data_IF_892972759082
#
_entry.id   IF_892972759082
#
_cell.length_a   1.000
_cell.length_b   1.000
_cell.length_c   1.000
_cell.angle_alpha   90.00
_cell.angle_beta   90.00
_cell.angle_gamma   90.00
#
_symmetry.space_group_name_H-M   'P 1'
#
loop_
_entity.id
_entity.type
_entity.pdbx_description
1 polymer ?
#
# COMPACT_ATOMS: atom_id res chain seq x y z
N UNK A 1 -33.24 12.02 2.75
CA UNK A 1 -32.92 12.43 1.02
C UNK A 1 -31.55 10.95 0.82
N UNK A 2 -31.70 10.53 0.62
CA UNK A 2 -30.75 8.81 0.32
C UNK A 2 -29.87 9.70 -0.28
N UNK A 3 -28.60 10.07 0.33
CA UNK A 3 -27.27 10.38 -0.85
C UNK A 3 -26.76 9.12 -0.85
N UNK A 4 -26.74 8.36 -2.15
CA UNK A 4 -26.48 7.34 -2.44
C UNK A 4 -25.06 7.51 -2.85
N UNK A 5 -24.31 7.14 -1.98
CA UNK A 5 -22.72 7.39 -2.02
C UNK A 5 -22.17 7.47 -3.39
N UNK A 6 -21.51 8.03 -4.37
CA UNK A 6 -20.68 7.71 -5.82
C UNK A 6 -20.33 6.34 -5.50
N UNK A 7 -20.58 5.50 -6.39
CA UNK A 7 -19.72 4.33 -6.20
C UNK A 7 -19.56 3.42 -7.61
N UNK A 8 -18.47 2.66 -8.00
CA UNK A 8 -17.89 1.96 -8.82
C UNK A 8 -19.46 0.91 -9.96
N UNK A 9 -21.10 1.11 -8.86
CA UNK A 9 -21.65 0.58 -9.40
C UNK A 9 -22.54 0.84 -11.10
N UNK A 10 -22.03 2.16 -11.17
CA UNK A 10 -21.64 2.97 -12.75
C UNK A 10 -21.35 3.11 -13.54
N UNK A 11 -19.80 2.33 -13.11
CA UNK A 11 -18.47 2.61 -13.92
C UNK A 11 -18.52 1.06 -14.90
N UNK A 12 -19.71 1.14 -15.96
CA UNK A 12 -19.53 -0.03 -17.02
C UNK A 12 -18.67 -0.14 -18.18
N UNK A 13 -18.00 -1.00 -18.42
CA UNK A 13 -16.95 -1.02 -19.61
C UNK A 13 -17.44 0.06 -20.56
N UNK A 14 -18.39 -0.13 -21.17
CA UNK A 14 -19.07 1.45 -22.28
C UNK A 14 -17.91 2.60 -21.56
N UNK A 15 -18.63 3.03 -20.51
CA UNK A 15 -18.37 4.31 -19.40
C UNK A 15 -16.56 4.11 -19.46
N UNK A 16 -16.04 2.81 -19.38
CA UNK A 16 -14.28 3.01 -19.48
C UNK A 16 -13.94 3.26 -20.93
N UNK A 17 -14.34 2.70 -22.00
CA UNK A 17 -14.00 3.06 -23.52
C UNK A 17 -14.82 4.06 -23.67
N UNK A 18 -15.60 5.12 -23.52
CA UNK A 18 -15.99 6.36 -23.69
C UNK A 18 -15.05 7.50 -23.15
N UNK A 19 -14.22 7.20 -21.75
CA UNK A 19 -13.17 7.73 -21.03
C UNK A 19 -11.75 7.83 -21.73
N UNK A 20 -11.58 6.58 -22.16
CA UNK A 20 -10.44 6.75 -22.82
C UNK A 20 -10.45 7.37 -24.42
N UNK A 21 -11.68 7.18 -25.06
CA UNK A 21 -11.65 7.68 -26.56
C UNK A 21 -11.52 9.17 -25.94
N UNK A 22 -12.50 9.52 -25.46
CA UNK A 22 -12.51 11.25 -24.99
C UNK A 22 -10.92 12.00 -25.09
N UNK A 23 -9.84 11.07 -24.52
CA UNK A 23 -8.42 11.56 -24.44
C UNK A 23 -7.53 10.73 -25.79
N UNK A 24 -8.41 10.50 -26.66
CA UNK A 24 -7.65 10.13 -28.24
C UNK A 24 -7.53 8.79 -28.27
N UNK A 25 -7.34 7.93 -27.44
CA UNK A 25 -6.94 6.40 -26.70
C UNK A 25 -8.17 5.53 -27.50
N UNK A 26 -7.79 5.19 -29.08
CA UNK A 26 -8.40 3.86 -29.37
C UNK A 26 -8.08 2.50 -29.24
N UNK A 27 -8.87 2.44 -28.28
CA UNK A 27 -8.25 0.58 -27.61
C UNK A 27 -9.20 -0.42 -28.53
N UNK A 28 -7.88 -1.19 -29.20
CA UNK A 28 -8.08 -1.95 -29.90
C UNK A 28 -7.89 -3.60 -29.40
N UNK A 29 -8.15 -3.87 -27.88
CA UNK A 29 -8.76 -5.17 -27.52
C UNK A 29 -9.93 -4.68 -26.91
N UNK A 30 -10.16 -6.41 -25.63
CA UNK A 30 -10.70 -5.51 -25.24
C UNK A 30 -10.06 -5.28 -23.69
N UNK A 31 -10.74 -4.71 -22.35
CA UNK A 31 -10.92 -4.26 -21.18
C UNK A 31 -10.27 -5.90 -20.10
N UNK A 32 -8.90 -5.95 -19.86
CA UNK A 32 -9.02 -7.20 -19.08
C UNK A 32 -8.55 -6.44 -17.59
N UNK A 33 -9.45 -6.73 -16.79
CA UNK A 33 -9.54 -6.69 -15.34
C UNK A 33 -8.25 -6.69 -14.73
N UNK A 34 -7.49 -6.35 -13.96
CA UNK A 34 -6.50 -6.45 -13.11
C UNK A 34 -7.18 -7.14 -11.57
N UNK A 35 -6.01 -7.63 -10.96
CA UNK A 35 -6.10 -7.70 -9.37
C UNK A 35 -6.18 -6.42 -8.23
N UNK A 36 -7.49 -5.91 -8.50
CA UNK A 36 -7.25 -4.81 -7.74
C UNK A 36 -8.65 -4.73 -7.08
N UNK A 37 -8.59 -5.02 -5.76
CA UNK A 37 -9.81 -4.10 -4.92
C UNK A 37 -10.20 -3.16 -4.43
N UNK A 38 -9.16 -1.90 -4.49
CA UNK A 38 -9.30 -0.59 -3.78
C UNK A 38 -10.03 -0.01 -4.89
N UNK A 39 -8.93 0.03 -6.69
CA UNK A 39 -9.43 0.78 -7.19
C UNK A 39 -10.44 -0.87 -8.49
N UNK A 40 -10.35 0.33 -9.69
CA UNK A 40 -10.77 -0.65 -10.78
C UNK A 40 -9.59 -0.16 -11.91
N UNK A 41 -9.11 -1.71 -11.74
CA UNK A 41 -7.68 -1.73 -13.05
C UNK A 41 -7.49 -2.87 -14.55
N UNK A 42 -7.83 -2.09 -15.46
CA UNK A 42 -8.24 -2.88 -16.20
C UNK A 42 -6.82 -2.63 -17.57
N UNK A 43 -6.43 -3.47 -17.91
CA UNK A 43 -4.99 -3.91 -19.08
C UNK A 43 -5.78 -3.74 -20.50
N UNK A 44 -5.41 -2.86 -21.43
CA UNK A 44 -6.05 -2.43 -22.52
C UNK A 44 -4.67 -2.42 -23.44
N UNK A 45 -4.81 -3.00 -25.11
CA UNK A 45 -4.08 -2.15 -25.94
C UNK A 45 -4.73 -0.99 -27.22
N UNK A 46 -3.90 -0.32 -27.30
CA UNK A 46 -4.67 0.54 -28.17
C UNK A 46 -4.29 0.31 -30.18
N UNK A 47 -4.55 1.04 -30.74
CA UNK A 47 -4.37 0.68 -32.42
C UNK A 47 -3.02 0.32 -32.67
N UNK A 48 -1.77 1.25 -32.09
CA UNK A 48 -0.60 1.14 -32.38
C UNK A 48 0.25 0.03 -31.57
N UNK A 49 -0.69 -0.94 -31.16
CA UNK A 49 -0.25 -2.37 -30.02
C UNK A 49 0.40 -1.92 -28.99
N UNK A 50 0.27 -0.78 -28.57
CA UNK A 50 1.00 -0.17 -27.42
C UNK A 50 0.16 -0.67 -25.99
N UNK A 51 0.43 -1.04 -25.06
CA UNK A 51 0.03 -1.89 -23.93
C UNK A 51 0.03 -0.42 -22.76
N UNK A 52 -1.09 -0.21 -22.03
CA UNK A 52 -1.72 0.32 -20.87
C UNK A 52 -2.37 -0.16 -19.86
N UNK A 53 -2.29 0.38 -18.38
CA UNK A 53 -3.45 0.02 -17.81
C UNK A 53 -3.89 1.37 -17.56
N UNK A 54 -5.27 1.41 -17.30
CA UNK A 54 -6.30 2.52 -16.64
C UNK A 54 -6.37 2.45 -15.45
N UNK A 55 -6.37 2.58 -14.72
CA UNK A 55 -6.83 2.93 -12.92
C UNK A 55 -8.12 3.84 -13.13
N UNK A 56 -8.78 3.43 -12.26
CA UNK A 56 -10.06 3.81 -11.74
C UNK A 56 -9.99 4.56 -10.70
N UNK A 57 -10.07 5.82 -10.04
CA UNK A 57 -9.71 5.79 -8.29
C UNK A 57 -10.96 5.22 -7.91
N UNK A 58 -11.25 4.66 -6.26
CA UNK A 58 -12.20 4.54 -5.60
C UNK A 58 -12.86 6.02 -5.12
N UNK A 59 -14.16 6.13 -5.48
CA UNK A 59 -14.63 7.75 -5.20
C UNK A 59 -14.50 7.94 -3.47
N UNK A 60 -14.12 9.26 -3.00
CA UNK A 60 -14.60 9.29 -1.93
C UNK A 60 -13.10 8.98 -0.92
N UNK A 61 -12.51 8.23 -1.55
CA UNK A 61 -11.09 7.37 -0.97
C UNK A 61 -10.19 8.71 -0.72
N UNK A 62 -9.25 8.92 -2.18
CA UNK A 62 -8.51 10.41 -2.04
C UNK A 62 -9.36 11.31 -3.25
N UNK A 63 -8.56 12.69 -2.76
CA UNK A 63 -9.08 13.97 -2.71
C UNK A 63 -7.85 14.46 -4.40
N UNK A 64 -8.76 14.67 -5.54
CA UNK A 64 -7.55 15.44 -6.70
C UNK A 64 -6.18 15.40 -6.11
N UNK A 65 -6.09 16.69 -5.01
CA UNK A 65 -4.85 16.83 -4.70
C UNK A 65 -4.01 16.11 -4.47
N UNK A 66 -4.34 14.90 -3.32
CA UNK A 66 -3.92 13.91 -3.05
C UNK A 66 -3.31 12.89 -4.22
N UNK A 67 -4.43 12.70 -4.84
CA UNK A 67 -3.67 11.94 -6.28
C UNK A 67 -2.93 12.44 -7.25
N UNK A 68 -2.86 14.35 -6.96
CA UNK A 68 -1.76 14.74 -8.00
C UNK A 68 -0.63 14.57 -7.17
N UNK A 69 -0.72 14.68 -6.18
CA UNK A 69 0.52 14.63 -5.29
C UNK A 69 1.35 12.97 -5.31
N UNK A 70 0.64 11.80 -5.85
CA UNK A 70 1.03 11.23 -5.72
C UNK A 70 1.49 10.93 -7.21
N UNK A 71 1.08 11.26 -8.36
CA UNK A 71 1.39 11.66 -9.57
C UNK A 71 2.77 12.23 -9.70
N UNK A 72 2.52 13.30 -9.19
CA UNK A 72 4.34 14.20 -8.93
C UNK A 72 4.78 13.39 -8.43
N UNK A 73 4.96 12.77 -7.25
CA UNK A 73 5.98 12.35 -6.98
C UNK A 73 6.46 10.73 -7.77
N UNK A 74 5.48 10.12 -8.08
CA UNK A 74 6.02 8.80 -9.23
C UNK A 74 7.15 9.63 -10.30
N UNK A 75 6.30 10.65 -11.21
CA UNK A 75 7.37 11.81 -11.73
C UNK A 75 8.33 11.89 -11.67
N UNK A 76 8.62 12.30 -10.11
CA UNK A 76 9.76 12.82 -10.06
C UNK A 76 10.92 11.49 -9.64
N UNK A 77 10.00 10.45 -9.38
CA UNK A 77 10.81 9.01 -9.40
C UNK A 77 11.69 8.93 -10.35
N UNK A 78 10.78 8.84 -11.52
CA UNK A 78 11.48 8.60 -12.78
C UNK A 78 12.01 9.65 -13.31
N UNK A 79 12.06 10.58 -13.17
CA UNK A 79 13.34 12.05 -13.40
C UNK A 79 14.56 11.49 -13.03
N UNK A 80 14.93 10.90 -11.48
CA UNK A 80 15.60 10.32 -10.92
C UNK A 80 15.87 8.89 -10.83
N UNK A 81 15.76 8.54 -12.17
CA UNK A 81 15.78 6.88 -12.30
C UNK A 81 15.49 6.11 -11.24
N UNK A 82 14.40 6.38 -10.99
CA UNK A 82 13.70 5.07 -9.91
C UNK A 82 13.00 4.37 -10.72
N UNK A 83 13.03 2.70 -11.02
CA UNK A 83 12.24 2.20 -11.93
C UNK A 83 10.85 1.79 -11.02
N UNK A 84 9.81 2.94 -11.42
CA UNK A 84 8.93 3.04 -11.32
C UNK A 84 7.53 3.44 -12.22
N UNK A 85 6.25 2.95 -11.98
CA UNK A 85 5.24 3.28 -13.15
C UNK A 85 4.93 4.55 -12.80
N UNK A 86 5.10 5.39 -13.79
CA UNK A 86 4.42 7.25 -13.56
C UNK A 86 3.15 7.11 -14.20
N UNK A 87 2.43 7.99 -14.08
CA UNK A 87 0.87 8.04 -15.14
C UNK A 87 1.79 8.76 -16.51
N UNK A 88 0.56 8.22 -17.65
CA UNK A 88 0.74 9.40 -18.93
C UNK A 88 0.48 10.35 -18.78
N UNK A 89 0.48 11.49 -19.36
CA UNK A 89 -0.17 12.86 -19.64
C UNK A 89 -0.94 13.01 -20.91
N UNK A 90 -2.14 13.27 -20.38
CA UNK A 90 -2.98 13.50 -21.90
C UNK A 90 -2.98 15.39 -21.41
N UNK A 91 -2.62 16.03 -22.35
CA UNK A 91 -3.10 17.56 -22.96
C UNK A 91 -2.13 18.22 -21.34
N UNK A 92 -1.33 17.92 -20.83
CA UNK A 92 -0.33 18.62 -19.74
C UNK A 92 -1.32 17.83 -18.34
N UNK A 93 -2.05 17.00 -18.85
CA UNK A 93 -2.79 16.16 -17.05
C UNK A 93 -3.01 14.91 -17.22
N UNK A 94 -2.18 14.93 -16.16
CA UNK A 94 -2.19 12.86 -15.69
C UNK A 94 -3.37 12.31 -14.97
N UNK A 95 -3.60 13.44 -14.38
CA UNK A 95 -5.33 13.11 -13.46
C UNK A 95 -6.35 13.67 -14.58
N UNK A 96 -7.24 12.47 -15.08
CA UNK A 96 -8.48 12.70 -15.83
C UNK A 96 -9.67 12.37 -15.23
N UNK A 97 -10.88 13.11 -15.86
CA UNK A 97 -12.49 13.03 -14.96
C UNK A 97 -12.69 12.29 -16.05
N UNK A 98 -13.88 11.60 -15.87
CA UNK A 98 -15.12 11.45 -16.98
C UNK A 98 -16.23 10.52 -15.93
N UNK A 99 -17.18 11.64 -16.30
CA UNK A 99 -18.70 11.42 -15.59
C UNK A 99 -18.65 11.24 -14.12
N UNK A 100 -17.38 12.14 -13.41
CA UNK A 100 -17.14 12.21 -11.96
C UNK A 100 -16.40 11.13 -11.65
N UNK A 101 -15.94 10.67 -12.29
CA UNK A 101 -14.81 9.05 -12.02
C UNK A 101 -13.23 10.02 -11.90
N UNK A 102 -12.53 10.22 -11.35
CA UNK A 102 -10.65 10.16 -11.44
C UNK A 102 -10.33 9.13 -12.04
N UNK A 103 -9.85 9.16 -13.14
CA UNK A 103 -8.56 8.32 -13.77
C UNK A 103 -7.64 8.58 -13.97
N UNK A 104 -6.77 7.05 -14.25
CA UNK A 104 -5.22 7.55 -14.90
C UNK A 104 -4.74 6.52 -15.66
N UNK A 105 -4.11 7.10 -17.06
CA UNK A 105 -3.44 5.73 -17.49
C UNK A 105 -1.93 6.01 -17.21
N UNK A 106 -1.42 4.02 -17.16
CA UNK A 106 -0.40 4.28 -16.99
C UNK A 106 0.18 2.94 -18.05
N UNK A 107 1.55 3.23 -18.62
CA UNK A 107 2.60 2.40 -19.33
C UNK A 107 2.32 0.65 -18.59
N UNK A 108 1.89 -0.39 -19.93
CA UNK A 108 1.43 -1.45 -18.86
C UNK A 108 3.50 -2.19 -18.94
N UNK A 109 3.26 -2.34 -17.52
CA UNK A 109 4.76 -3.01 -17.33
C UNK A 109 4.73 -4.35 -16.95
N UNK A 110 5.15 -5.96 -17.62
CA UNK A 110 5.67 -6.95 -17.41
C UNK A 110 6.56 -7.49 -16.58
N UNK A 111 6.64 -8.11 -16.17
CA UNK A 111 7.67 -8.58 -14.85
C UNK A 111 6.68 -10.15 -14.38
N UNK A 112 8.03 -11.11 -13.96
CA UNK A 112 7.41 -11.78 -12.60
C UNK A 112 7.59 -10.98 -11.38
N UNK A 113 6.91 -12.32 -10.79
CA UNK A 113 6.84 -11.37 -9.26
C UNK A 113 8.47 -11.36 -8.12
N UNK A 114 9.20 -10.19 -8.27
CA UNK A 114 9.73 -10.15 -7.11
C UNK A 114 9.92 -11.34 -5.91
N UNK A 115 10.98 -11.96 -5.50
CA UNK A 115 11.45 -13.09 -5.12
C UNK A 115 12.36 -12.84 -3.84
N UNK A 116 11.29 -12.88 -2.44
CA UNK A 116 11.60 -12.33 -1.25
C UNK A 116 13.20 -13.25 -0.92
N UNK A 117 13.58 -14.06 -1.14
CA UNK A 117 14.55 -15.07 -0.86
C UNK A 117 15.46 -15.38 -1.33
N UNK A 118 15.32 -14.39 -2.34
CA UNK A 118 16.59 -14.06 -3.61
C UNK A 118 17.30 -12.97 -3.04
N UNK A 119 18.59 -13.30 -2.48
CA UNK A 119 19.41 -11.72 -2.43
C UNK A 119 19.80 -10.79 -2.78
N UNK A 120 20.22 -11.77 -4.40
CA UNK A 120 20.38 -10.56 -5.34
C UNK A 120 19.37 -9.61 -5.87
N UNK A 121 18.41 -10.32 -6.07
CA UNK A 121 17.22 -9.47 -5.68
C UNK A 121 16.64 -8.52 -5.11
N UNK A 122 17.30 -8.56 -3.51
CA UNK A 122 17.02 -8.00 -2.41
C UNK A 122 18.15 -7.05 -2.29
N UNK A 123 19.17 -7.45 -2.64
CA UNK A 123 19.86 -6.06 -3.28
C UNK A 123 19.73 -4.84 -3.75
N UNK A 124 19.22 -5.51 -5.00
CA UNK A 124 18.95 -4.44 -6.14
C UNK A 124 17.44 -3.40 -5.88
N UNK A 125 16.76 -4.55 -4.55
CA UNK A 125 15.50 -3.58 -4.29
C UNK A 125 15.89 -3.01 -3.11
N UNK A 126 16.90 -2.87 -2.60
CA UNK A 126 17.36 -2.30 -1.06
C UNK A 126 18.28 -0.65 -2.03
N UNK A 127 18.74 -0.95 -3.07
CA UNK A 127 19.54 0.33 -3.68
C UNK A 127 18.54 1.34 -4.26
N UNK A 128 17.48 0.83 -4.74
CA UNK A 128 16.22 1.57 -5.39
C UNK A 128 15.33 2.29 -4.43
N UNK A 129 15.23 1.23 -2.96
CA UNK A 129 14.14 1.85 -2.23
C UNK A 129 15.68 3.40 -1.44
N UNK A 130 16.53 2.77 -1.37
CA UNK A 130 17.70 3.93 -0.99
C UNK A 130 17.37 5.22 -1.64
N UNK A 131 17.53 4.82 -3.25
CA UNK A 131 17.25 6.10 -4.62
C UNK A 131 15.87 7.01 -4.65
N UNK A 132 14.76 6.16 -4.44
CA UNK A 132 12.96 6.53 -3.92
C UNK A 132 13.20 7.31 -2.92
N UNK A 133 13.87 6.90 -1.36
CA UNK A 133 14.04 7.91 -0.74
C UNK A 133 14.78 8.85 -0.15
N UNK A 134 15.54 8.98 -1.31
CA UNK A 134 17.01 9.85 -1.56
C UNK A 134 15.92 11.51 -1.69
N UNK A 135 14.99 10.81 -3.43
CA UNK A 135 13.97 11.63 -3.61
C UNK A 135 13.03 12.39 -2.86
N UNK A 136 12.32 10.87 -1.85
CA UNK A 136 11.65 11.21 -0.84
C UNK A 136 11.50 12.40 0.23
N UNK A 137 12.79 12.25 0.59
CA UNK A 137 13.45 13.77 1.40
C UNK A 137 13.29 14.76 0.76
N UNK A 138 13.38 15.38 -0.66
CA UNK A 138 13.45 16.20 -0.80
C UNK A 138 12.14 17.28 -1.18
N UNK A 139 11.35 16.83 -0.25
CA UNK A 139 9.76 17.26 0.02
C UNK A 139 8.79 16.81 0.79
N UNK A 140 7.85 17.07 2.08
CA UNK A 140 7.13 16.06 2.07
C UNK A 140 5.87 16.24 1.56
N UNK A 141 4.91 15.82 1.13
CA UNK A 141 3.46 15.34 0.99
C UNK A 141 2.14 16.44 2.04
N UNK A 142 2.04 17.23 0.98
CA UNK A 142 0.93 18.31 2.03
C UNK A 142 -0.41 17.78 2.15
N UNK A 143 -1.06 16.86 1.44
CA UNK A 143 -2.13 16.59 0.88
C UNK A 143 -2.66 15.24 1.65
N UNK A 144 -1.42 14.26 1.61
CA UNK A 144 -1.31 13.12 1.40
C UNK A 144 -0.83 13.02 3.24
N UNK A 145 -1.40 12.01 3.52
CA UNK A 145 -1.47 11.55 4.90
C UNK A 145 0.14 11.08 5.43
N UNK A 146 0.32 11.56 6.60
CA UNK A 146 1.47 11.31 7.44
C UNK A 146 0.94 9.66 8.59
N UNK A 147 1.62 8.76 8.64
CA UNK A 147 1.68 7.13 9.40
C UNK A 147 1.83 7.81 10.66
N UNK A 148 0.54 6.98 11.23
CA UNK A 148 0.59 7.86 12.78
C UNK A 148 -0.50 6.72 13.41
N UNK A 149 -1.03 7.16 14.62
CA UNK A 149 -1.67 5.95 15.62
C UNK A 149 -3.41 6.77 15.44
N UNK A 150 -3.78 7.76 15.24
CA UNK A 150 -5.00 7.74 14.41
C UNK A 150 -5.44 7.19 13.49
N UNK A 151 -5.03 7.15 12.26
CA UNK A 151 -5.41 6.38 11.60
C UNK A 151 -5.91 5.02 10.90
N UNK A 152 -3.90 4.38 11.91
CA UNK A 152 -4.00 2.84 11.58
C UNK A 152 -4.68 1.89 12.97
N UNK A 153 -5.30 3.06 14.38
CA UNK A 153 -5.74 2.30 15.25
C UNK A 153 -7.05 2.54 15.54
N UNK A 154 -6.86 4.30 15.78
CA UNK A 154 -7.76 5.12 16.86
C UNK A 154 -9.11 4.92 15.99
N UNK A 155 -9.35 4.98 14.79
CA UNK A 155 -10.64 5.32 13.77
C UNK A 155 -10.75 4.08 14.10
N UNK A 156 -10.12 2.78 13.29
CA UNK A 156 -10.09 1.85 12.92
C UNK A 156 -10.74 0.72 14.31
N UNK A 157 -10.54 1.18 15.82
CA UNK A 157 -11.15 0.42 16.94
C UNK A 157 -12.35 1.36 17.11
N UNK A 158 -12.66 2.35 16.70
CA UNK A 158 -13.91 3.49 16.54
C UNK A 158 -15.01 2.35 15.87
N UNK A 159 -14.86 1.89 14.58
CA UNK A 159 -15.20 1.39 13.52
C UNK A 159 -15.64 -0.13 14.09
N UNK A 160 -14.67 -0.77 14.47
CA UNK A 160 -15.05 -2.27 15.55
C UNK A 160 -16.31 -2.18 16.11
N UNK A 161 -16.42 -1.12 17.17
CA UNK A 161 -17.33 -0.56 17.97
C UNK A 161 -18.62 -0.87 17.26
N UNK A 162 -19.01 -0.11 16.03
CA UNK A 162 -20.21 -0.88 15.54
C UNK A 162 -20.33 -1.20 14.59
N UNK A 163 -19.38 -2.00 14.47
CA UNK A 163 -19.17 -3.41 13.01
C UNK A 163 -20.37 -4.41 13.87
N UNK A 164 -21.76 -4.72 12.96
CA UNK A 164 -22.52 -5.86 12.87
C UNK A 164 -21.82 -7.07 12.43
N UNK A 165 -20.24 -6.99 11.46
CA UNK A 165 -19.39 -8.46 11.08
C UNK A 165 -19.08 -9.06 11.83
N UNK A 166 -18.88 -8.48 13.15
CA UNK A 166 -18.05 -9.40 14.29
C UNK A 166 -19.26 -10.09 14.95
N UNK A 167 -19.25 -11.26 14.88
CA UNK A 167 -20.13 -12.20 15.76
C UNK A 167 -20.23 -11.68 17.03
N UNK A 168 -21.56 -11.36 17.54
CA UNK A 168 -22.10 -10.77 18.79
C UNK A 168 -21.22 -11.26 20.23
N UNK A 169 -21.32 -12.51 20.43
CA UNK A 169 -20.70 -13.55 20.85
C UNK A 169 -19.06 -13.64 21.27
N UNK A 170 -18.01 -13.02 20.07
CA UNK A 170 -16.63 -12.74 20.21
C UNK A 170 -16.84 -11.22 20.24
N UNK A 171 -17.30 -10.58 20.25
CA UNK A 171 -17.10 -9.04 19.90
C UNK A 171 -16.18 -8.42 21.09
N UNK A 172 -16.75 -8.64 22.40
CA UNK A 172 -16.51 -7.88 23.20
C UNK A 172 -15.09 -8.62 23.66
N UNK A 173 -14.47 -9.87 23.14
CA UNK A 173 -13.06 -10.78 23.63
C UNK A 173 -11.97 -9.66 21.98
N UNK A 174 -12.65 -9.86 21.23
CA UNK A 174 -11.89 -9.34 19.78
C UNK A 174 -11.11 -7.70 20.14
N UNK A 175 -12.62 -6.91 21.12
CA UNK A 175 -12.62 -5.56 21.07
C UNK A 175 -11.23 -5.76 22.11
N UNK A 176 -11.25 -6.15 23.16
CA UNK A 176 -10.56 -6.32 24.62
C UNK A 176 -9.31 -6.66 24.00
N UNK A 177 -8.86 -7.18 23.12
CA UNK A 177 -7.30 -7.67 22.26
C UNK A 177 -6.74 -6.54 21.46
N UNK A 178 -7.98 -5.77 20.98
CA UNK A 178 -7.79 -4.78 20.06
C UNK A 178 -6.71 -3.40 21.11
N UNK A 179 -7.59 -3.44 22.17
CA UNK A 179 -7.24 -2.85 23.26
C UNK A 179 -5.85 -2.29 23.45
N UNK A 180 -5.74 -4.15 23.82
CA UNK A 180 -4.67 -4.64 24.21
C UNK A 180 -3.26 -4.26 23.69
N UNK A 181 -3.56 -4.35 22.06
CA UNK A 181 -2.72 -4.46 21.16
C UNK A 181 -2.35 -2.85 21.06
N UNK A 182 -3.69 -1.76 21.17
CA UNK A 182 -3.57 -0.67 20.69
C UNK A 182 -2.51 -0.37 22.19
N UNK A 183 -2.88 -0.49 23.19
CA UNK A 183 -1.91 -0.16 24.24
C UNK A 183 -0.09 -0.02 24.03
N UNK A 184 -0.15 -1.56 23.59
CA UNK A 184 1.40 -1.78 23.09
C UNK A 184 1.85 -1.48 22.46
N UNK A 185 1.38 -1.35 21.29
CA UNK A 185 1.46 0.04 20.20
C UNK A 185 2.16 1.43 20.33
N UNK A 186 1.53 1.74 20.95
CA UNK A 186 1.59 3.11 22.14
C UNK A 186 2.49 3.32 22.65
N UNK A 187 3.05 1.93 23.74
CA UNK A 187 3.52 2.20 24.05
C UNK A 187 5.32 2.22 23.50
N UNK A 188 5.32 1.32 22.15
CA UNK A 188 6.76 1.30 21.33
C UNK A 188 6.59 2.02 20.30
N UNK A 189 5.41 3.31 20.15
CA UNK A 189 6.04 4.24 19.11
C UNK A 189 6.46 4.84 19.52
N UNK A 190 7.51 5.14 18.09
CA UNK A 190 8.05 6.99 18.31
C UNK A 190 7.51 7.50 17.20
N UNK A 191 8.07 8.91 17.44
CA UNK A 191 7.93 9.95 16.20
C UNK A 191 9.38 11.07 16.11
N UNK A 192 9.93 10.36 16.66
CA UNK A 192 11.27 10.84 16.26
C UNK A 192 12.40 10.54 15.39
N UNK A 193 11.39 9.74 14.54
CA UNK A 193 11.87 9.67 12.81
C UNK A 193 12.30 10.51 11.85
N UNK A 194 12.99 10.38 10.99
CA UNK A 194 13.13 11.10 10.22
C UNK A 194 11.66 10.93 9.06
N UNK A 195 10.87 11.86 8.66
CA UNK A 195 9.68 11.92 8.27
C UNK A 195 10.37 11.80 6.54
N UNK A 196 10.20 11.30 5.76
CA UNK A 196 10.24 11.67 4.25
C UNK A 196 9.20 10.92 3.37
N UNK A 197 8.40 10.83 1.68
CA UNK A 197 7.77 10.14 1.47
C UNK A 197 8.35 8.41 0.82
N UNK A 198 6.95 8.35 0.67
CA UNK A 198 7.46 6.46 0.75
C UNK A 198 6.27 5.98 -0.19
N UNK A 199 6.85 4.90 -0.43
CA UNK A 199 6.16 3.81 -1.50
C UNK A 199 4.94 3.79 -0.61
N UNK A 200 4.77 3.46 0.68
CA UNK A 200 4.23 3.31 2.06
C UNK A 200 3.25 1.65 1.70
N UNK A 201 3.09 1.46 0.81
CA UNK A 201 2.66 -0.33 0.85
C UNK A 201 3.29 -1.05 -0.06
N UNK A 202 4.88 -0.76 0.25
CA UNK A 202 6.30 -1.79 -0.25
C UNK A 202 6.29 -2.83 0.12
N UNK A 203 5.39 -3.89 -0.63
CA UNK A 203 5.17 -5.21 -0.74
C UNK A 203 5.79 -6.46 -1.75
N UNK A 204 6.57 -7.44 -1.60
CA UNK A 204 6.71 -8.25 -2.91
C UNK A 204 5.84 -8.14 -3.99
N UNK A 205 4.34 -7.89 -3.57
CA UNK A 205 3.26 -8.10 -4.80
C UNK A 205 3.69 -6.96 -5.22
N UNK A 206 4.02 -5.82 -5.08
CA UNK A 206 4.10 -4.62 -5.62
C UNK A 206 5.24 -4.16 -6.19
N UNK A 207 6.19 -5.43 -6.39
CA UNK A 207 7.22 -5.05 -7.30
C UNK A 207 7.49 -6.28 -8.35
N UNK A 208 7.55 -5.72 -9.67
CA UNK A 208 7.62 -6.55 -10.69
C UNK A 208 9.34 -7.03 -10.75
N UNK A 209 9.67 -8.02 -11.32
CA UNK A 209 10.98 -8.32 -11.67
C UNK A 209 11.00 -8.34 -13.43
N UNK A 210 11.94 -7.66 -14.01
CA UNK A 210 12.14 -7.87 -15.08
C UNK A 210 13.49 -7.10 -15.69
N UNK A 211 14.70 -7.60 -15.70
CA UNK A 211 15.94 -7.48 -15.65
C UNK A 211 16.75 -6.26 -14.77
N UNK A 212 15.78 -6.26 -13.44
CA UNK A 212 15.81 -5.74 -12.52
C UNK A 212 14.09 -5.23 -11.86
N UNK A 213 14.31 -4.51 -10.54
CA UNK A 213 12.82 -4.38 -9.96
C UNK A 213 11.98 -3.24 -10.83
N UNK A 214 10.91 -3.17 -10.46
CA UNK A 214 10.02 -2.22 -11.44
C UNK A 214 8.93 -1.95 -10.04
N UNK A 215 8.93 -1.02 -9.45
CA UNK A 215 7.98 -0.22 -8.30
C UNK A 215 6.49 -0.09 -9.18
N UNK A 216 5.49 -0.67 -8.25
CA UNK A 216 4.15 -0.61 -9.03
C UNK A 216 3.11 -0.38 -7.80
N UNK A 217 1.99 0.58 -8.53
CA UNK A 217 1.10 1.24 -7.38
C UNK A 217 1.39 1.70 -6.16
N UNK A 218 1.65 2.84 -6.55
CA UNK A 218 1.90 4.02 -5.62
C UNK A 218 0.51 4.93 -4.87
N UNK A 219 -0.77 3.78 -4.81
CA UNK A 219 -1.62 4.55 -4.42
C UNK A 219 -1.45 4.43 -2.76
N UNK A 220 -0.98 4.08 -2.31
CA UNK A 220 -0.72 4.33 -0.76
C UNK A 220 0.56 5.33 -0.16
N UNK A 221 1.06 5.89 -1.29
CA UNK A 221 2.04 6.62 -0.93
C UNK A 221 1.57 7.88 -0.30
N UNK A 222 2.62 8.10 0.87
CA UNK A 222 2.24 8.97 2.37
C UNK A 222 3.52 9.15 2.81
N UNK A 223 3.11 10.05 3.83
CA UNK A 223 4.98 10.32 4.75
C UNK A 223 4.79 9.26 5.61
N UNK A 224 6.25 9.00 6.43
CA UNK A 224 6.41 8.30 7.49
C UNK A 224 7.60 7.84 7.80
N UNK A 225 8.31 6.73 8.21
CA UNK A 225 9.64 6.37 8.63
C UNK A 225 10.02 5.08 7.47
N UNK A 226 10.97 5.81 6.93
CA UNK A 226 12.41 4.85 5.95
C UNK A 226 12.02 3.29 6.09
N UNK A 227 11.59 3.12 7.13
CA UNK A 227 11.84 1.54 7.62
C UNK A 227 10.35 0.61 6.86
N UNK A 228 9.31 1.47 6.65
CA UNK A 228 7.63 1.34 6.22
C UNK A 228 7.83 0.42 5.12
N UNK A 229 8.60 1.14 4.37
CA UNK A 229 9.02 0.14 3.24
C UNK A 229 9.83 -0.76 3.03
N UNK A 230 10.69 -1.08 3.87
CA UNK A 230 11.78 -2.29 4.12
C UNK A 230 11.00 -3.37 4.84
N UNK A 231 10.14 -3.47 5.85
CA UNK A 231 10.04 -4.28 6.62
C UNK A 231 8.79 -5.17 5.80
N UNK A 232 8.42 -4.91 5.01
CA UNK A 232 6.87 -5.59 4.55
C UNK A 232 7.43 -6.64 3.58
N UNK A 233 9.24 -6.51 3.07
CA UNK A 233 9.71 -7.30 2.16
C UNK A 233 10.43 -8.53 2.92
N UNK A 234 10.44 -8.35 4.51
CA UNK A 234 11.22 -9.06 5.34
C UNK A 234 9.96 -10.41 5.24
N UNK A 235 10.55 -11.88 5.61
CA UNK A 235 9.70 -12.97 6.17
C UNK A 235 10.69 -13.90 6.33
N UNK A 236 10.28 -14.85 6.82
CA UNK A 236 10.41 -16.13 7.39
C UNK A 236 11.07 -15.79 8.99
N UNK A 237 11.66 -16.82 9.54
CA UNK A 237 12.56 -16.48 10.86
C UNK A 237 12.85 -15.24 11.35
N UNK A 238 13.02 -15.03 12.83
CA UNK A 238 14.05 -13.91 12.69
C UNK A 238 15.79 -13.80 12.69
N UNK A 239 15.74 -15.06 12.13
CA UNK A 239 17.10 -15.20 11.37
C UNK A 239 17.52 -14.51 10.03
N UNK A 240 16.44 -15.04 9.56
CA UNK A 240 16.08 -14.67 8.02
C UNK A 240 15.79 -13.65 7.84
N UNK A 241 15.00 -12.81 8.54
CA UNK A 241 14.52 -11.41 8.47
C UNK A 241 15.64 -10.47 8.46
N UNK A 242 16.38 -10.61 9.75
CA UNK A 242 17.63 -10.40 9.97
C UNK A 242 18.86 -9.66 8.59
N UNK A 243 19.09 -11.17 8.46
CA UNK A 243 19.80 -11.51 7.08
C UNK A 243 19.50 -10.44 5.68
N UNK A 244 17.88 -10.72 5.68
CA UNK A 244 17.49 -10.14 4.61
C UNK A 244 17.43 -8.42 4.99
N UNK A 245 17.24 -8.10 5.97
CA UNK A 245 17.39 -6.82 6.60
C UNK A 245 18.68 -6.09 6.36
N UNK A 246 19.57 -6.89 6.73
CA UNK A 246 21.02 -6.36 6.64
C UNK A 246 21.83 -5.87 4.97
N UNK A 247 21.00 -7.20 4.23
CA UNK A 247 21.11 -7.08 2.78
C UNK A 247 20.47 -5.59 1.87
N UNK A 248 19.41 -5.40 2.57
CA UNK A 248 18.63 -3.94 1.83
C UNK A 248 19.07 -2.90 2.57
N UNK A 249 19.86 -2.77 3.85
CA UNK A 249 20.07 -1.40 4.41
C UNK A 249 21.67 -1.41 3.43
N UNK A 250 22.48 -2.41 3.67
CA UNK A 250 24.10 -1.93 2.78
C UNK A 250 23.79 -1.75 1.48
N UNK A 251 22.51 -2.09 0.51
CA UNK A 251 22.28 -1.53 -0.69
C UNK A 251 22.09 -0.33 -0.51
N UNK A 252 21.01 -0.08 0.48
CA UNK A 252 20.07 1.14 0.46
C UNK A 252 21.07 2.47 1.11
N UNK A 253 22.08 2.20 1.77
CA UNK A 253 23.24 3.07 2.15
C UNK A 253 23.83 3.36 0.80
N UNK A 254 24.19 2.87 0.04
CA UNK A 254 24.83 3.51 -1.72
C UNK A 254 24.22 4.42 -1.93
N UNK A 255 22.90 5.26 -1.33
CA UNK A 255 22.30 6.19 -1.84
C UNK A 255 21.62 6.82 -0.77
N UNK A 256 21.20 6.89 0.08
CA UNK A 256 20.44 7.56 1.23
C UNK A 256 20.94 6.53 3.19
N UNK A 257 21.20 7.62 4.00
CA UNK A 257 21.60 6.82 4.81
C UNK A 257 20.12 6.70 5.90
N UNK A 258 20.13 5.36 6.51
CA UNK A 258 19.72 4.77 7.00
C UNK A 258 19.47 4.77 8.62
N UNK A 259 18.18 5.25 9.31
CA UNK A 259 18.40 5.52 11.04
C UNK A 259 18.07 3.84 11.48
N UNK A 260 19.37 3.48 11.87
CA UNK A 260 18.52 1.70 12.36
C UNK A 260 17.98 2.26 14.12
N UNK A 261 17.69 2.82 14.51
CA UNK A 261 16.68 3.42 15.25
C UNK A 261 15.36 3.12 14.62
N UNK A 262 14.89 3.15 13.58
CA UNK A 262 13.71 2.77 13.16
C UNK A 262 13.45 1.70 13.20
N UNK A 263 14.57 0.69 13.20
CA UNK A 263 14.09 -0.68 12.79
C UNK A 263 13.02 -1.01 14.53
N UNK A 264 13.39 -0.30 15.49
CA UNK A 264 12.29 -0.71 16.18
C UNK A 264 11.38 -0.40 15.97
N UNK A 265 10.54 0.27 15.06
CA UNK A 265 8.76 0.20 14.70
C UNK A 265 8.33 -0.69 13.88
N UNK A 266 9.62 -1.56 13.16
CA UNK A 266 8.91 -2.70 12.45
C UNK A 266 7.78 -3.24 13.21
N UNK A 267 7.48 -3.90 14.66
CA UNK A 267 6.58 -4.37 15.15
C UNK A 267 4.97 -3.53 15.22
N UNK A 268 5.12 -2.31 15.89
CA UNK A 268 4.25 -1.05 16.03
C UNK A 268 3.94 -1.19 14.43
N UNK A 269 4.43 -0.93 13.28
CA UNK A 269 4.23 -0.89 11.98
C UNK A 269 3.14 -2.31 11.87
N UNK A 270 4.08 -3.26 11.74
CA UNK A 270 3.43 -4.88 11.59
C UNK A 270 2.03 -4.52 12.41
N UNK A 271 1.64 -4.58 13.41
CA UNK A 271 0.35 -4.21 14.03
C UNK A 271 -0.54 -3.15 14.14
N UNK A 272 0.02 -2.36 13.65
CA UNK A 272 -1.11 -1.16 12.66
C UNK A 272 -1.60 -1.54 11.22
N UNK A 273 -0.83 -1.87 10.66
CA UNK A 273 -0.87 -2.56 9.38
C UNK A 273 -2.42 -3.56 9.53
N UNK A 274 -2.03 -4.89 10.52
CA UNK A 274 -3.10 -5.94 10.94
C UNK A 274 -4.41 -5.28 11.16
N UNK A 275 -4.30 -4.07 12.14
CA UNK A 275 -5.63 -3.39 12.11
C UNK A 275 -6.44 -2.49 11.47
N UNK A 276 -5.67 -1.99 10.59
CA UNK A 276 -5.66 -0.81 9.43
C UNK A 276 -6.81 -2.05 8.93
N UNK A 277 -5.85 -3.12 7.69
CA UNK A 277 -6.36 -3.98 6.69
C UNK A 277 -7.39 -4.25 7.40
N UNK A 278 -8.27 -4.90 8.61
CA UNK A 278 -8.98 -5.55 9.04
C UNK A 278 -10.30 -4.09 9.01
N UNK A 279 -10.12 -2.94 9.04
CA UNK A 279 -10.72 -1.73 9.37
C UNK A 279 -10.88 -1.92 7.74
N UNK A 280 -10.32 -1.51 6.71
CA UNK A 280 -10.20 -1.38 5.36
C UNK A 280 -11.36 -2.54 4.72
N UNK A 281 -11.38 -3.92 5.24
CA UNK A 281 -12.52 -4.72 4.77
C UNK A 281 -13.62 -4.15 4.98
N UNK A 282 -13.91 -3.90 6.05
CA UNK A 282 -15.23 -3.71 6.97
C UNK A 282 -15.84 -2.52 6.08
N UNK A 283 -14.89 -1.02 6.00
CA UNK A 283 -15.29 0.03 5.43
C UNK A 283 -16.00 -0.20 4.33
N UNK A 284 -15.10 -1.16 3.03
CA UNK A 284 -15.53 -1.64 1.80
C UNK A 284 -16.57 -2.85 1.64
N UNK A 285 -16.98 -3.04 3.24
CA UNK A 285 -17.95 -4.42 2.50
C UNK A 285 -19.18 -4.61 2.15
N UNK A 286 -19.56 -2.82 1.64
CA UNK A 286 -20.81 -2.42 0.93
C UNK A 286 -20.57 -2.77 -0.51
N UNK A 287 -19.75 -2.59 -1.24
CA UNK A 287 -18.76 -2.99 -2.42
C UNK A 287 -19.51 -4.74 -2.72
N UNK A 288 -20.08 -5.20 -3.66
CA UNK A 288 -20.11 -6.64 -4.15
C UNK A 288 -18.61 -7.38 -3.95
N UNK A 289 -18.00 -7.03 -4.36
CA UNK A 289 -16.77 -7.36 -4.49
C UNK A 289 -16.00 -7.96 -3.23
N UNK A 290 -16.12 -7.27 -2.45
CA UNK A 290 -15.64 -7.64 -1.42
C UNK A 290 -16.00 -9.06 -0.58
N UNK A 291 -17.63 -8.99 -0.27
CA UNK A 291 -17.92 -10.42 0.29
C UNK A 291 -17.66 -11.60 -0.65
N UNK A 292 -17.67 -10.87 -2.05
CA UNK A 292 -17.30 -12.22 -2.65
C UNK A 292 -15.71 -12.57 -2.70
N UNK A 293 -15.06 -11.92 -2.54
CA UNK A 293 -13.66 -12.23 -2.03
C UNK A 293 -13.03 -12.41 -0.89
N UNK A 294 -13.38 -11.70 -0.08
CA UNK A 294 -13.20 -12.12 1.04
C UNK A 294 -14.58 -12.70 2.01
N UNK A 295 -15.27 -13.62 1.89
CA UNK A 295 -16.49 -14.23 2.02
C UNK A 295 -16.09 -14.76 3.71
N UNK A 296 -14.83 -15.47 3.92
CA UNK A 296 -14.24 -15.93 5.57
C UNK A 296 -14.50 -14.77 6.27
N UNK A 297 -14.79 -13.27 6.17
CA UNK A 297 -14.81 -12.15 7.09
C UNK A 297 -16.13 -12.43 8.07
N UNK A 298 -17.34 -12.97 7.49
CA UNK A 298 -18.32 -13.37 8.09
C UNK A 298 -18.27 -14.75 9.04
N UNK A 299 -17.53 -15.38 9.09
CA UNK A 299 -17.18 -16.50 9.65
C UNK A 299 -16.48 -16.40 11.49
N UNK A 300 -17.45 -16.93 12.31
CA UNK A 300 -16.73 -16.89 13.49
C UNK A 300 -15.05 -17.60 14.08
N UNK A 301 -14.94 -18.67 12.81
CA UNK A 301 -13.44 -18.91 13.16
C UNK A 301 -12.35 -18.01 12.61
N UNK A 302 -12.74 -17.25 11.68
CA UNK A 302 -11.71 -16.04 11.28
C UNK A 302 -11.92 -15.34 12.32
N UNK A 303 -12.88 -14.88 13.16
CA UNK A 303 -12.91 -13.99 14.71
C UNK A 303 -12.13 -14.40 15.52
N UNK A 304 -12.41 -15.73 16.10
CA UNK A 304 -10.79 -16.42 16.85
C UNK A 304 -9.80 -16.65 16.14
N UNK A 305 -9.36 -16.87 15.14
CA UNK A 305 -8.15 -16.57 14.85
C UNK A 305 -7.56 -15.06 15.16
N UNK A 306 -8.23 -14.04 14.52
CA UNK A 306 -7.69 -12.13 14.13
C UNK A 306 -7.30 -11.92 15.95
N UNK A 307 -8.67 -12.54 16.71
CA UNK A 307 -8.34 -12.19 18.23
C UNK A 307 -6.82 -13.01 18.83
N UNK A 308 -6.76 -14.10 18.58
CA UNK A 308 -5.80 -14.74 18.76
C UNK A 308 -4.46 -13.81 18.35
N UNK A 309 -4.72 -13.22 16.97
CA UNK A 309 -3.21 -12.84 15.94
C UNK A 309 -3.06 -11.67 17.01
N UNK A 310 -3.89 -10.57 17.50
CA UNK A 310 -3.99 -9.47 17.72
C UNK A 310 -2.71 -9.32 19.48
N UNK A 311 -3.75 -10.79 20.05
CA UNK A 311 -3.02 -11.11 21.87
C UNK A 311 -1.12 -11.59 21.18
N UNK A 312 -1.21 -12.44 20.05
CA UNK A 312 0.22 -12.73 20.09
C UNK A 312 1.52 -11.65 19.64
N UNK A 313 0.14 -10.50 18.75
CA UNK A 313 1.42 -9.67 18.12
C UNK A 313 1.78 -8.59 19.03
N UNK A 314 0.93 -8.57 20.45
CA UNK A 314 0.62 -7.57 21.33
C UNK A 314 1.71 -8.21 22.38
N UNK A 315 2.15 -9.47 22.06
CA UNK A 315 3.24 -10.40 23.36
C UNK A 315 4.41 -9.66 22.39
N UNK A 316 4.52 -9.68 21.22
CA UNK A 316 5.74 -9.74 20.49
C UNK A 316 6.35 -8.39 20.22
N UNK A 317 5.50 -7.90 20.78
CA UNK A 317 5.60 -6.03 21.21
C UNK A 317 6.82 -6.30 22.41
N UNK A 318 6.52 -7.09 22.85
CA UNK A 318 6.96 -6.79 24.42
C UNK A 318 8.70 -7.56 24.09
N UNK A 319 8.97 -8.31 23.44
CA UNK A 319 10.14 -9.10 22.96
C UNK A 319 11.31 -7.79 22.16
N UNK A 320 12.55 -7.77 22.57
CA UNK A 320 13.49 -6.94 21.67
C UNK A 320 13.45 -6.77 20.47
N UNK A 321 13.28 -5.78 19.76
CA UNK A 321 13.31 -5.53 18.29
C UNK A 321 14.33 -6.08 17.56
N UNK A 322 14.33 -6.65 16.33
CA UNK A 322 15.10 -7.11 15.53
C UNK A 322 16.42 -6.38 15.73
N UNK A 323 17.53 -7.06 15.76
CA UNK A 323 18.90 -6.53 16.11
C UNK A 323 19.52 -7.08 14.81
N UNK A 324 20.31 -6.11 14.07
CA UNK A 324 21.68 -6.09 13.32
C UNK A 324 22.64 -6.77 13.93
N UNK A 325 23.43 -7.65 13.05
CA UNK A 325 24.85 -8.02 13.46
C UNK A 325 25.16 -6.81 13.60
N UNK A 326 26.33 -6.91 15.22
CA UNK A 326 27.14 -5.85 15.07
C UNK A 326 28.37 -5.63 13.99
N UNK A 327 28.85 -4.81 13.30
CA UNK A 327 29.71 -4.15 12.55
C UNK A 327 31.16 -4.36 13.63
N UNK A 328 31.97 -5.06 13.32
CA UNK A 328 33.28 -5.24 13.89
C UNK A 328 34.20 -4.35 13.45
#
# INVERSE_FOLDING_TARGET
>A
MNNSAFTFQTLHPDTIMDALFEQGIRVDSGLTPLNSYENRVYQFQDEDRRRFVVKFYRPERWTADQILEEHQFALQLVNDEVPVTAPVAFNGQTLLNHQGFYFAVFPSVGGRQFEADNIDQMEAVGRYLGRMHQTGRKQLFIHRPTIGLNEYLIEPRKLFEDATLIPSGLKAAFLKATDELIAAVTAHWREDFTVLRLHGDCHAGNILWRDGPMFVDLDDARNGPAIQDLWMLLNGDKAEQRMQLETIIEAYEEFSEFDTAEIGLIEPLRAMRLVYYLAWLMRRWADPAFPKNFPWLTGEDYWLRQTATFIEQAKVLQEPPLQLTPMY
#
